data_IF_108377660607
#
_entry.id   IF_108377660607
#
_cell.length_a   1.000
_cell.length_b   1.000
_cell.length_c   1.000
_cell.angle_alpha   90.00
_cell.angle_beta   90.00
_cell.angle_gamma   90.00
#
_symmetry.space_group_name_H-M   'P 1'
#
loop_
_entity.id
_entity.type
_entity.pdbx_description
1 polymer ?
#
# COMPACT_ATOMS: atom_id res chain seq x y z
N UNK A 1 36.08 29.65 -4.32
CA UNK A 1 35.17 29.61 -3.30
C UNK A 1 33.80 29.93 -3.51
N UNK A 2 33.04 29.79 -3.42
CA UNK A 2 31.37 29.75 -3.54
C UNK A 2 30.17 29.34 -4.12
N UNK A 3 29.51 28.85 -3.55
CA UNK A 3 27.81 28.66 -4.29
C UNK A 3 28.00 27.16 -5.57
N UNK A 4 28.13 25.80 -5.18
CA UNK A 4 27.25 24.96 -5.51
C UNK A 4 25.98 24.82 -5.23
N UNK A 5 25.28 25.55 -5.93
CA UNK A 5 23.71 25.60 -6.22
C UNK A 5 23.39 24.27 -6.05
N UNK A 6 22.78 23.70 -4.84
CA UNK A 6 22.07 22.56 -4.19
C UNK A 6 20.98 22.59 -5.61
N UNK A 7 21.39 21.73 -6.98
CA UNK A 7 20.62 21.61 -8.36
C UNK A 7 19.62 20.36 -7.57
N UNK A 8 18.47 20.95 -7.47
CA UNK A 8 16.86 20.41 -6.99
C UNK A 8 17.02 19.08 -7.26
N UNK A 9 16.98 18.47 -6.16
CA UNK A 9 16.24 16.59 -6.16
C UNK A 9 14.55 16.69 -6.46
N UNK A 10 14.36 17.44 -7.79
CA UNK A 10 13.23 17.25 -8.51
C UNK A 10 13.54 15.60 -9.19
N UNK A 11 13.50 14.56 -8.58
CA UNK A 11 13.48 13.28 -8.73
C UNK A 11 11.67 13.25 -9.46
N UNK A 12 11.66 12.85 -10.22
CA UNK A 12 9.97 12.55 -11.14
C UNK A 12 9.62 11.67 -10.53
N UNK A 13 8.41 11.55 -9.42
CA UNK A 13 8.11 10.17 -8.82
C UNK A 13 7.14 9.65 -10.23
N UNK A 14 7.49 8.47 -10.40
CA UNK A 14 6.80 7.47 -11.30
C UNK A 14 5.89 7.24 -10.13
N UNK A 15 4.21 7.40 -10.10
CA UNK A 15 3.17 7.06 -9.56
C UNK A 15 3.54 5.66 -9.32
N UNK A 16 4.04 4.76 -8.35
CA UNK A 16 3.88 3.52 -8.09
C UNK A 16 2.39 3.16 -7.59
N UNK A 17 1.68 2.53 -8.34
CA UNK A 17 0.84 1.86 -6.91
C UNK A 17 1.00 1.71 -5.52
N UNK A 18 -0.14 1.75 -4.62
CA UNK A 18 0.02 1.57 -3.23
C UNK A 18 -0.62 0.44 -2.84
N UNK A 19 0.34 -0.35 -2.39
CA UNK A 19 -0.21 -1.66 -1.38
C UNK A 19 -1.41 -1.15 -0.84
N UNK A 20 -2.42 -2.45 -1.21
CA UNK A 20 -4.02 -2.74 -0.36
C UNK A 20 -3.62 -2.63 0.78
N UNK A 21 -2.97 -3.19 1.47
CA UNK A 21 -2.63 -3.22 3.00
C UNK A 21 -2.09 -2.04 3.50
N UNK A 22 -0.86 -1.89 3.75
CA UNK A 22 -0.05 -0.94 4.04
C UNK A 22 0.24 0.68 3.52
N UNK A 23 -0.04 0.71 2.11
CA UNK A 23 -0.14 2.10 1.35
C UNK A 23 0.97 2.56 1.21
N UNK A 24 1.97 1.66 1.38
CA UNK A 24 3.45 1.81 1.00
C UNK A 24 3.31 1.42 -0.65
N UNK A 25 4.40 2.69 -1.58
CA UNK A 25 4.72 2.08 -2.84
C UNK A 25 4.71 0.72 -3.47
N UNK A 26 4.10 0.06 -4.20
CA UNK A 26 4.30 -1.48 -5.07
C UNK A 26 5.90 -1.33 -5.47
N UNK A 27 7.15 -2.06 -5.01
CA UNK A 27 8.37 -1.83 -5.46
C UNK A 27 8.16 -3.52 -6.28
N UNK A 28 7.47 -4.15 -5.56
CA UNK A 28 7.29 -5.93 -6.68
C UNK A 28 5.70 -6.30 -6.00
N UNK A 29 5.46 -6.70 -7.17
CA UNK A 29 4.49 -6.71 -7.24
C UNK A 29 3.86 -8.45 -6.68
N UNK A 30 3.00 -8.69 -5.60
CA UNK A 30 2.21 -9.53 -4.99
C UNK A 30 0.91 -9.62 -4.95
N UNK A 31 0.41 -10.42 -6.05
CA UNK A 31 -1.02 -10.52 -5.97
C UNK A 31 -1.64 -11.48 -4.78
N UNK A 32 -2.77 -11.03 -4.45
CA UNK A 32 -3.80 -11.91 -3.23
C UNK A 32 -5.21 -11.76 -3.73
N UNK A 33 -6.12 -13.11 -3.93
CA UNK A 33 -6.96 -13.02 -3.40
C UNK A 33 -7.76 -12.75 -2.47
N UNK A 34 -8.37 -10.84 -2.10
CA UNK A 34 -9.15 -10.90 -0.73
C UNK A 34 -10.07 -10.36 -0.94
N UNK A 35 -11.59 -11.37 -0.04
CA UNK A 35 -12.86 -10.82 -0.24
C UNK A 35 -13.01 -10.89 -1.32
N UNK A 36 -12.54 -12.05 -2.18
CA UNK A 36 -12.62 -11.71 -3.54
C UNK A 36 -12.27 -11.15 -4.83
N UNK A 37 -12.13 -10.23 -4.13
CA UNK A 37 -10.99 -9.44 -5.12
C UNK A 37 -9.39 -9.56 -4.98
N UNK A 38 -8.81 -9.24 -6.74
CA UNK A 38 -7.42 -9.63 -6.85
C UNK A 38 -6.72 -8.23 -6.35
N UNK A 39 -5.77 -8.05 -5.21
CA UNK A 39 -5.67 -7.32 -4.08
C UNK A 39 -3.93 -7.16 -4.93
N UNK A 40 -3.62 -6.13 -4.99
CA UNK A 40 -1.93 -5.34 -4.57
C UNK A 40 -1.41 -5.16 -3.50
N UNK A 41 -0.21 -5.85 -3.51
CA UNK A 41 0.85 -5.57 -2.41
C UNK A 41 2.13 -5.57 -3.22
N UNK A 42 2.77 -5.09 -1.93
CA UNK A 42 4.30 -4.77 -2.14
C UNK A 42 5.00 -5.74 -1.66
N UNK A 43 4.93 -6.44 -0.69
CA UNK A 43 5.11 -8.01 -0.28
C UNK A 43 4.61 -9.13 0.35
N UNK A 44 5.24 -10.29 0.26
CA UNK A 44 4.67 -11.65 1.14
C UNK A 44 4.28 -11.00 2.56
N UNK A 45 4.34 -10.32 3.66
CA UNK A 45 4.18 -10.50 4.48
C UNK A 45 3.23 -9.08 4.55
N UNK A 46 2.95 -8.80 3.36
CA UNK A 46 1.47 -7.80 3.25
C UNK A 46 0.43 -9.14 2.77
N UNK A 47 0.72 -9.72 2.32
CA UNK A 47 -0.24 -10.89 2.07
C UNK A 47 -0.45 -12.49 2.96
N UNK A 48 0.61 -12.47 4.14
CA UNK A 48 0.28 -13.11 4.93
C UNK A 48 -0.40 -12.25 5.98
N UNK A 49 -0.45 -10.73 6.39
CA UNK A 49 -1.52 -10.50 7.15
C UNK A 49 -2.70 -10.44 6.48
N UNK A 50 -2.64 -10.13 5.50
CA UNK A 50 -4.37 -10.53 4.95
C UNK A 50 -5.19 -11.88 4.66
N UNK A 51 -4.00 -12.84 4.75
CA UNK A 51 -4.20 -14.06 4.69
C UNK A 51 -5.26 -14.37 6.85
N UNK A 52 -4.35 -14.16 7.55
CA UNK A 52 -4.47 -14.44 8.85
C UNK A 52 -5.72 -13.29 8.94
N UNK A 53 -6.02 -11.83 8.77
CA UNK A 53 -7.50 -11.29 8.98
C UNK A 53 -8.18 -11.95 8.60
N UNK A 54 -8.50 -13.09 6.88
CA UNK A 54 -9.10 -13.64 6.01
C UNK A 54 -9.59 -14.86 7.25
N UNK A 55 -8.86 -15.35 8.03
CA UNK A 55 -8.49 -16.74 8.56
C UNK A 55 -9.56 -16.54 9.87
N UNK A 56 -9.29 -14.85 10.34
CA UNK A 56 -9.53 -14.86 11.84
C UNK A 56 -11.07 -14.33 11.38
N UNK A 57 -11.45 -14.61 10.63
CA UNK A 57 -12.70 -13.69 10.36
C UNK A 57 -13.01 -12.25 10.49
N UNK A 58 -12.19 -11.65 10.05
CA UNK A 58 -11.65 -10.44 10.71
C UNK A 58 -11.73 -9.11 9.01
N UNK A 59 -12.15 -10.03 7.77
CA UNK A 59 -12.04 -9.30 6.87
C UNK A 59 -13.28 -8.03 6.46
N UNK A 60 -14.67 -8.27 7.12
CA UNK A 60 -15.28 -7.29 7.09
C UNK A 60 -14.89 -6.09 8.00
N UNK A 61 -14.08 -5.89 9.44
CA UNK A 61 -14.09 -5.09 9.90
C UNK A 61 -12.79 -4.31 9.14
N UNK A 62 -11.64 -4.93 8.83
CA UNK A 62 -10.83 -4.30 8.15
C UNK A 62 -10.49 -3.79 6.53
N UNK A 63 -11.70 -3.73 5.66
CA UNK A 63 -12.53 -3.17 4.72
C UNK A 63 -12.98 -2.16 5.29
N UNK A 64 -14.10 -1.76 6.43
CA UNK A 64 -14.66 -1.05 6.84
C UNK A 64 -13.49 0.09 7.50
N UNK A 65 -12.42 -0.37 7.93
CA UNK A 65 -11.77 0.72 8.55
C UNK A 65 -10.38 1.38 7.29
N UNK A 66 -10.71 0.26 6.53
CA UNK A 66 -9.93 1.26 5.00
C UNK A 66 -10.64 1.86 4.65
N UNK A 67 -12.01 2.03 4.83
CA UNK A 67 -12.56 2.64 3.69
C UNK A 67 -12.89 4.20 4.41
N UNK A 68 -13.36 4.04 5.96
CA UNK A 68 -12.77 4.85 7.02
C UNK A 68 -11.66 6.00 6.75
N UNK A 69 -10.58 5.31 6.73
CA UNK A 69 -9.11 6.05 5.76
C UNK A 69 -9.16 6.46 4.75
N UNK A 70 -9.75 6.04 3.58
CA UNK A 70 -9.77 7.09 2.63
C UNK A 70 -10.44 7.84 2.22
N UNK A 71 -12.27 8.16 3.67
CA UNK A 71 -12.80 9.60 3.45
C UNK A 71 -12.37 9.91 4.25
N UNK A 72 -11.35 9.47 5.47
CA UNK A 72 -10.68 10.78 6.09
C UNK A 72 -9.35 11.86 5.72
N UNK A 73 -9.07 11.35 4.49
CA UNK A 73 -8.19 12.25 3.84
C UNK A 73 -6.74 12.55 3.99
N UNK A 74 -6.43 11.07 5.25
CA UNK A 74 -5.02 11.84 5.62
C UNK A 74 -4.14 10.27 4.89
#
# INVERSE_FOLDING_TARGET
MLKQLFQGFFRGRRLRPACFHCGEPVLQEVILNFAGESRLLCCHGCASVLQAIAEAGQTAAYLAEKRNRAESGI
#
